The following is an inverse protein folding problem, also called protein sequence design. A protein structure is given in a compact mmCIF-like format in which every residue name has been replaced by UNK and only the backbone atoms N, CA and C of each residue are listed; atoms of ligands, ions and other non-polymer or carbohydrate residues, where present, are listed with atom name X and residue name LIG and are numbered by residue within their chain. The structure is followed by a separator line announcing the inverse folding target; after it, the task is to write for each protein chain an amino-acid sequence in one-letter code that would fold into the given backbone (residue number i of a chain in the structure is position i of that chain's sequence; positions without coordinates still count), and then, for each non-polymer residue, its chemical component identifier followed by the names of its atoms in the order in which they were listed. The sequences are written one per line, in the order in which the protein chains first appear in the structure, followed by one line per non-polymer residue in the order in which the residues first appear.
data_IF_497696528419
#
_entry.id   IF_497696528419
#
_cell.length_a   1.000
_cell.length_b   1.000
_cell.length_c   1.000
_cell.angle_alpha   90.00
_cell.angle_beta   90.00
_cell.angle_gamma   90.00
#
_symmetry.space_group_name_H-M   'P 1'
#
loop_
_entity.id
_entity.type
_entity.pdbx_description
1 polymer ?
#
# COMPACT_ATOMS: atom_id res chain seq x y z
N UNK A 1 -13.39 -1.34 0.72
CA UNK A 1 -15.35 0.33 1.19
C UNK A 1 -15.02 0.88 -0.06
N UNK A 2 -16.19 1.25 0.16
CA UNK A 2 -16.80 2.81 -0.96
C UNK A 2 -16.32 3.59 -0.70
N UNK A 3 -15.89 4.42 -1.53
CA UNK A 3 -15.04 5.47 -1.28
C UNK A 3 -13.23 5.13 -1.39
N UNK A 4 -13.02 3.68 -1.51
CA UNK A 4 -11.27 3.72 -1.19
C UNK A 4 -11.05 2.73 -2.46
N UNK A 5 -9.82 3.10 -2.68
CA UNK A 5 -9.35 2.88 -3.88
C UNK A 5 -9.37 1.03 -3.94
N UNK A 6 -9.35 0.70 -4.67
CA UNK A 6 -9.08 -0.92 -4.82
C UNK A 6 -7.53 -1.06 -5.71
N UNK A 7 -6.13 -1.23 -5.12
CA UNK A 7 -5.02 -1.40 -5.80
C UNK A 7 -4.61 -2.73 -6.17
N UNK A 8 -4.67 -3.60 -6.87
CA UNK A 8 -4.30 -5.02 -7.66
C UNK A 8 -3.29 -4.98 -7.32
N UNK A 9 -2.30 -5.57 -6.83
CA UNK A 9 -0.87 -6.61 -7.36
C UNK A 9 -0.70 -6.92 -7.75
N UNK A 10 0.18 -6.67 -9.10
CA UNK A 10 0.54 -6.62 -10.28
C UNK A 10 1.61 -6.85 -10.38
N UNK A 11 2.30 -8.25 -10.61
CA UNK A 11 3.83 -8.52 -10.72
C UNK A 11 3.85 -9.00 -12.36
N UNK A 12 3.94 -7.97 -13.23
CA UNK A 12 4.68 -8.00 -14.65
C UNK A 12 5.63 -8.35 -15.19
N UNK A 13 6.06 -9.61 -15.60
CA UNK A 13 7.32 -9.72 -16.60
C UNK A 13 7.37 -9.54 -18.24
N UNK A 14 8.09 -8.96 -18.47
CA UNK A 14 8.03 -8.33 -20.02
C UNK A 14 6.78 -7.92 -20.49
N UNK A 15 6.23 -7.00 -19.60
CA UNK A 15 5.49 -6.11 -19.79
C UNK A 15 5.29 -4.72 -18.97
N UNK A 16 4.63 -4.12 -18.87
CA UNK A 16 4.42 -2.51 -18.35
C UNK A 16 2.86 -2.89 -17.98
N UNK A 17 2.41 -2.05 -16.79
CA UNK A 17 1.15 -2.21 -16.48
C UNK A 17 0.14 -0.77 -17.29
N UNK A 18 1.42 0.04 -18.11
CA UNK A 18 0.72 0.96 -18.79
C UNK A 18 0.29 1.08 -20.22
N UNK A 19 1.11 -0.15 -20.08
CA UNK A 19 0.49 -0.78 -21.78
C UNK A 19 -0.18 -2.43 -21.52
N UNK A 20 -0.81 -2.41 -20.29
CA UNK A 20 -1.85 -3.18 -20.03
C UNK A 20 -3.27 -2.99 -20.16
N UNK A 21 -4.01 -3.81 -20.29
CA UNK A 21 -5.58 -3.66 -20.15
C UNK A 21 -6.23 -4.19 -18.92
N UNK A 22 -6.98 -3.32 -18.73
CA UNK A 22 -8.13 -3.67 -17.10
C UNK A 22 -9.45 -3.39 -17.27
N UNK A 23 -10.43 -4.16 -16.70
CA UNK A 23 -11.93 -4.26 -16.68
C UNK A 23 -12.36 -5.01 -15.23
N UNK A 24 -12.84 -3.66 -15.30
CA UNK A 24 -13.23 -3.90 -13.92
C UNK A 24 -15.31 -4.72 -13.96
N UNK A 25 -15.37 -5.65 -13.14
CA UNK A 25 -16.92 -6.11 -13.04
C UNK A 25 -17.15 -6.07 -11.94
N UNK A 26 -18.51 -5.86 -11.39
CA UNK A 26 -19.29 -6.49 -9.90
C UNK A 26 -20.16 -7.47 -10.20
N UNK A 27 -20.50 -7.82 -9.38
CA UNK A 27 -21.62 -8.60 -9.17
C UNK A 27 -23.22 -7.90 -9.52
N UNK A 28 -24.08 -8.64 -10.15
CA UNK A 28 -25.04 -8.38 -10.40
C UNK A 28 -25.97 -8.07 -9.19
N UNK A 29 -26.54 -8.53 -8.01
CA UNK A 29 -26.83 -8.31 -6.74
C UNK A 29 -25.88 -9.20 -5.60
N UNK A 30 -25.66 -8.96 -4.62
CA UNK A 30 -25.54 -9.67 -3.28
C UNK A 30 -25.58 -10.73 -3.23
N UNK A 31 -24.00 -11.59 -3.61
CA UNK A 31 -24.81 -13.07 -3.41
C UNK A 31 -24.73 -13.77 -4.79
N UNK A 32 -24.67 -13.18 -5.94
CA UNK A 32 -25.20 -13.60 -6.91
C UNK A 32 -23.96 -14.16 -7.45
N UNK A 33 -22.56 -14.50 -7.02
CA UNK A 33 -21.65 -15.61 -7.89
C UNK A 33 -21.47 -16.41 -7.02
N UNK A 34 -21.95 -16.61 -5.42
CA UNK A 34 -21.56 -17.80 -4.75
C UNK A 34 -22.98 -18.46 -5.08
N UNK A 35 -24.34 -18.36 -5.77
CA UNK A 35 -25.24 -19.71 -6.38
C UNK A 35 -24.59 -20.02 -7.68
N UNK A 36 -23.21 -19.94 -8.00
CA UNK A 36 -23.16 -20.16 -9.50
C UNK A 36 -22.17 -21.34 -8.99
N UNK A 37 -21.60 -21.59 -8.18
CA UNK A 37 -20.36 -22.98 -7.62
C UNK A 37 -21.29 -24.02 -6.86
N UNK A 38 -22.77 -24.15 -6.76
CA UNK A 38 -23.28 -25.04 -5.91
C UNK A 38 -23.19 -26.38 -7.02
N UNK A 39 -22.34 -27.34 -6.69
CA UNK A 39 -22.22 -28.56 -7.99
C UNK A 39 -23.89 -28.90 -7.26
N UNK A 40 -24.42 -29.20 -8.13
CA UNK A 40 -25.49 -30.45 -9.10
C UNK A 40 -26.45 -30.00 -10.29
N UNK A 41 -25.76 -30.69 -11.12
CA UNK A 41 -26.46 -30.58 -12.53
C UNK A 41 -27.59 -30.97 -12.78
N UNK A 42 -28.46 -30.51 -12.08
CA UNK A 42 -30.00 -31.02 -12.63
C UNK A 42 -31.09 -30.21 -13.71
N UNK A 43 -31.58 -30.23 -14.49
CA UNK A 43 -32.20 -30.05 -15.41
C UNK A 43 -33.18 -28.64 -14.95
N UNK A 44 -32.99 -27.60 -15.87
CA UNK A 44 -34.17 -26.87 -16.42
C UNK A 44 -33.55 -25.32 -17.25
N UNK A 45 -34.25 -25.45 -18.59
CA UNK A 45 -33.91 -23.76 -19.18
C UNK A 45 -33.87 -22.86 -18.35
N UNK A 46 -32.72 -22.22 -18.11
CA UNK A 46 -32.43 -20.67 -17.52
C UNK A 46 -31.12 -20.65 -18.73
N UNK A 47 -30.90 -19.63 -19.38
CA UNK A 47 -29.56 -18.87 -19.58
C UNK A 47 -28.85 -18.58 -18.61
N UNK A 48 -27.22 -18.53 -18.24
CA UNK A 48 -26.51 -18.07 -17.59
C UNK A 48 -27.18 -16.70 -16.87
N UNK A 49 -27.76 -16.22 -16.73
CA UNK A 49 -27.68 -14.35 -16.30
C UNK A 49 -26.21 -14.35 -15.65
N UNK A 50 -25.25 -13.89 -16.57
CA UNK A 50 -24.17 -13.55 -16.55
C UNK A 50 -23.79 -12.89 -14.82
N UNK A 51 -23.31 -13.03 -14.03
CA UNK A 51 -23.15 -13.04 -12.44
C UNK A 51 -22.68 -11.50 -12.21
N UNK A 52 -21.92 -11.62 -13.67
CA UNK A 52 -20.93 -9.85 -13.25
C UNK A 52 -21.71 -9.23 -14.39
N UNK A 53 -21.63 -7.86 -14.16
CA UNK A 53 -21.82 -6.80 -14.42
C UNK A 53 -20.29 -5.90 -14.97
N UNK A 54 -20.32 -5.37 -16.11
CA UNK A 54 -19.06 -4.30 -16.39
C UNK A 54 -19.29 -3.29 -16.30
N UNK A 55 -18.33 -2.54 -15.21
CA UNK A 55 -18.54 -1.34 -14.84
C UNK A 55 -18.01 -0.19 -15.63
N UNK A 56 -17.37 -0.61 -17.19
CA UNK A 56 -17.00 0.67 -17.93
C UNK A 56 -15.43 0.88 -17.34
N UNK A 57 -15.07 1.02 -15.88
CA UNK A 57 -13.69 1.37 -15.69
C UNK A 57 -12.79 0.37 -16.03
N UNK A 58 -11.72 0.91 -17.16
CA UNK A 58 -10.70 0.22 -17.70
C UNK A 58 -9.57 1.01 -16.89
N UNK A 59 -9.49 1.89 -15.82
CA UNK A 59 -8.44 1.56 -15.41
C UNK A 59 -7.72 0.61 -14.11
N UNK A 60 -6.42 0.71 -13.86
CA UNK A 60 -6.17 -0.42 -13.08
C UNK A 60 -6.68 -0.48 -12.05
N UNK A 61 -7.17 0.55 -11.33
CA UNK A 61 -7.64 0.85 -9.92
C UNK A 61 -9.02 1.26 -9.72
N UNK A 62 -9.64 0.38 -9.18
CA UNK A 62 -11.40 0.60 -8.97
C UNK A 62 -12.01 1.44 -7.54
N UNK A 63 -12.07 2.65 -7.65
CA UNK A 63 -12.80 3.10 -6.80
C UNK A 63 -14.40 2.29 -6.43
N UNK A 64 -14.76 2.00 -5.27
CA UNK A 64 -15.88 1.49 -5.82
C UNK A 64 -16.85 2.78 -4.73
N UNK A 65 -18.36 2.80 -5.36
CA UNK A 65 -19.38 3.51 -4.79
C UNK A 65 -20.05 3.19 -3.92
N UNK A 66 -21.11 4.10 -3.01
CA UNK A 66 -22.35 3.48 -1.90
C UNK A 66 -22.97 2.47 -2.98
N UNK A 67 -23.11 2.38 -4.26
CA UNK A 67 -24.02 1.22 -4.70
C UNK A 67 -23.30 0.25 -5.10
N UNK A 68 -22.35 0.11 -4.90
CA UNK A 68 -21.37 -1.21 -4.84
C UNK A 68 -21.66 -2.02 -3.35
N UNK A 69 -21.83 -1.66 -2.27
CA UNK A 69 -22.47 -2.00 -1.25
C UNK A 69 -22.73 -3.35 -1.13
N UNK A 70 -21.97 -4.33 -0.75
CA UNK A 70 -22.40 -5.78 -0.71
C UNK A 70 -21.75 -6.46 -2.00
N UNK A 71 -21.59 -6.31 -2.78
CA UNK A 71 -21.12 -6.90 -4.10
C UNK A 71 -19.90 -7.13 -4.42
N UNK A 72 -19.19 -8.18 -4.90
CA UNK A 72 -18.31 -8.74 -4.52
C UNK A 72 -17.32 -8.24 -6.36
N UNK A 73 -16.10 -7.65 -6.59
CA UNK A 73 -15.68 -7.43 -7.55
C UNK A 73 -14.97 -8.11 -8.45
N UNK A 74 -14.68 -8.04 -9.76
CA UNK A 74 -13.67 -8.91 -10.54
C UNK A 74 -12.76 -8.10 -11.34
N UNK A 75 -11.91 -8.24 -11.15
CA UNK A 75 -10.83 -7.58 -12.41
C UNK A 75 -10.38 -8.80 -13.29
N UNK A 76 -10.57 -8.04 -14.55
CA UNK A 76 -9.89 -9.09 -15.78
C UNK A 76 -8.81 -8.01 -16.05
N UNK A 77 -7.57 -8.53 -16.37
CA UNK A 77 -6.48 -7.84 -16.96
C UNK A 77 -5.49 -8.81 -17.84
N UNK A 78 -5.61 -8.18 -18.93
CA UNK A 78 -4.42 -8.42 -20.38
C UNK A 78 -2.70 -7.90 -20.45
N UNK A 79 -2.35 -8.66 -19.99
CA UNK A 79 -0.86 -8.21 -19.66
C UNK A 79 0.02 -7.61 -21.15
N UNK A 80 0.23 -6.47 -21.25
CA UNK A 80 0.82 -5.78 -22.46
C UNK A 80 2.38 -5.20 -22.43
N UNK A 81 3.18 -5.10 -23.53
CA UNK A 81 3.76 -4.42 -23.88
C UNK A 81 4.64 -3.29 -24.25
N UNK A 82 3.54 -2.63 -25.37
CA UNK A 82 3.22 -1.90 -26.17
C UNK A 82 3.21 -2.59 -27.91
N UNK A 83 3.87 -3.53 -27.60
CA UNK A 83 3.34 -4.22 -29.24
C UNK A 83 2.99 -5.81 -28.98
N UNK A 84 2.26 -5.98 -28.26
CA UNK A 84 1.53 -7.30 -27.90
C UNK A 84 0.96 -7.49 -26.36
N UNK A 85 0.03 -8.63 -26.52
CA UNK A 85 -0.87 -8.77 -25.20
C UNK A 85 -0.42 -10.42 -24.94
N UNK A 86 -0.02 -10.52 -23.72
CA UNK A 86 -0.15 -12.28 -23.31
C UNK A 86 -1.84 -12.73 -22.71
N UNK A 87 -1.72 -13.76 -22.77
CA UNK A 87 -2.66 -13.95 -22.10
C UNK A 87 -3.56 -13.34 -21.03
N UNK A 88 -5.07 -13.66 -20.97
CA UNK A 88 -5.56 -12.67 -20.03
C UNK A 88 -5.57 -13.23 -18.47
N UNK A 89 -5.93 -12.98 -17.40
CA UNK A 89 -6.20 -13.50 -16.11
C UNK A 89 -7.38 -12.35 -15.58
N UNK A 90 -7.95 -13.44 -14.90
CA UNK A 90 -9.19 -12.63 -13.83
C UNK A 90 -8.76 -13.28 -12.47
N UNK A 91 -9.31 -12.59 -11.46
CA UNK A 91 -9.72 -12.26 -10.42
C UNK A 91 -10.72 -11.94 -10.08
N UNK A 92 -11.14 -12.44 -9.08
CA UNK A 92 -12.53 -11.88 -8.38
C UNK A 92 -12.16 -11.57 -6.56
N UNK A 93 -12.96 -10.50 -6.04
CA UNK A 93 -12.93 -10.61 -4.72
C UNK A 93 -13.44 -11.74 -3.90
N UNK A 94 -12.55 -11.88 -3.07
CA UNK A 94 -13.47 -12.84 -1.75
C UNK A 94 -14.16 -12.21 -0.96
N UNK A 95 -14.26 -10.49 -0.70
CA UNK A 95 -15.11 -9.97 0.39
C UNK A 95 -15.96 -9.04 -1.05
N UNK A 96 -17.24 -8.77 -0.38
CA UNK A 96 -17.83 -7.83 -0.69
C UNK A 96 -17.48 -6.41 -0.52
N UNK A 97 -17.82 -5.01 -1.17
CA UNK A 97 -17.65 -3.95 -0.35
C UNK A 97 -18.60 -3.19 0.61
N UNK A 98 -17.54 -3.33 1.45
CA UNK A 98 -18.26 -2.55 2.77
C UNK A 98 -18.45 -1.20 2.56
N UNK A 99 -19.17 -0.54 3.49
CA UNK A 99 -19.37 1.04 3.71
C UNK A 99 -17.85 1.47 4.24
N UNK A 100 -17.42 2.49 3.70
CA UNK A 100 -16.05 3.21 4.52
C UNK A 100 -16.95 4.09 5.45
N UNK A 101 -16.08 4.77 6.33
CA UNK A 101 -15.88 5.47 7.32
C UNK A 101 -16.08 6.74 6.91
N UNK A 102 -17.29 7.49 8.02
CA UNK A 102 -18.01 8.72 7.54
C UNK A 102 -16.99 10.04 7.07
N UNK A 103 -16.40 9.73 7.33
CA UNK A 103 -15.33 11.31 7.64
C UNK A 103 -13.30 10.35 7.97
N UNK A 104 -12.64 11.00 7.29
CA UNK A 104 -11.11 10.80 7.71
C UNK A 104 -10.69 12.13 7.79
N UNK A 105 -9.74 12.24 8.61
CA UNK A 105 -8.71 13.21 8.96
C UNK A 105 -8.20 13.77 7.50
N UNK A 106 -7.96 13.25 6.68
CA UNK A 106 -7.21 13.39 5.51
C UNK A 106 -8.19 13.67 4.57
N UNK A 107 -8.99 14.11 4.78
CA UNK A 107 -10.14 14.01 3.57
C UNK A 107 -10.31 15.77 3.21
N UNK A 108 -10.15 16.42 4.55
CA UNK A 108 -9.99 18.35 4.43
C UNK A 108 -8.53 18.13 4.07
N UNK A 109 -7.87 17.61 4.15
CA UNK A 109 -5.87 17.55 3.57
C UNK A 109 -5.69 17.26 1.98
N UNK A 110 -6.73 16.56 2.05
CA UNK A 110 -6.99 16.28 0.41
C UNK A 110 -7.08 17.14 -0.58
N UNK A 111 -8.11 18.70 -0.42
CA UNK A 111 -8.34 19.46 -0.95
C UNK A 111 -7.22 20.34 -1.06
N UNK A 112 -6.32 20.41 -0.52
CA UNK A 112 -4.83 21.28 -0.86
C UNK A 112 -4.10 20.27 -1.33
N UNK A 113 -4.61 19.19 -2.07
CA UNK A 113 -3.50 18.40 -2.79
C UNK A 113 -4.29 17.79 -4.14
N UNK A 114 -5.17 18.24 -4.26
CA UNK A 114 -5.79 18.03 -5.73
C UNK A 114 -4.95 17.59 -7.14
N UNK A 115 -4.09 17.95 -6.89
CA UNK A 115 -3.09 18.07 -7.66
C UNK A 115 -1.97 17.46 -7.45
N UNK A 116 -0.84 16.73 -8.88
CA UNK A 116 0.65 16.69 -8.52
C UNK A 116 1.16 18.35 -8.68
N UNK A 117 2.44 18.31 -8.17
CA UNK A 117 3.11 20.33 -8.26
C UNK A 117 3.31 19.62 -9.92
N UNK A 118 3.93 21.48 -9.88
CA UNK A 118 4.69 21.76 -10.77
C UNK A 118 5.95 21.35 -10.90
N UNK A 119 6.99 21.24 -11.99
CA UNK A 119 8.25 20.80 -12.09
C UNK A 119 10.05 21.12 -10.64
N UNK A 120 8.71 22.80 -10.49
CA UNK A 120 9.77 23.70 -9.68
C UNK A 120 9.75 23.76 -8.17
N UNK A 121 8.48 22.58 -7.61
CA UNK A 121 7.90 22.32 -6.38
C UNK A 121 8.58 20.81 -5.96
N UNK A 122 8.55 20.44 -5.32
CA UNK A 122 8.57 19.08 -4.34
C UNK A 122 7.95 19.14 -3.31
N UNK A 123 6.06 18.25 -3.75
CA UNK A 123 5.15 17.66 -2.16
C UNK A 123 6.12 16.22 -1.58
N UNK A 124 6.45 16.80 -0.08
CA UNK A 124 7.22 15.74 0.67
C UNK A 124 6.30 15.36 1.69
N UNK A 125 6.04 14.10 2.17
CA UNK A 125 5.40 13.70 2.99
C UNK A 125 6.41 12.72 4.39
N UNK A 126 5.98 12.69 5.38
CA UNK A 126 6.69 11.91 6.24
C UNK A 126 5.68 11.43 7.30
N UNK A 127 5.91 10.21 7.22
CA UNK A 127 4.99 9.51 8.02
C UNK A 127 4.99 7.78 8.44
N UNK A 128 5.23 8.02 10.09
CA UNK A 128 5.15 6.77 10.76
C UNK A 128 3.36 6.30 10.68
N UNK A 129 3.74 4.75 10.36
CA UNK A 129 2.80 3.94 9.68
C UNK A 129 1.76 3.65 10.87
N UNK A 130 2.35 3.10 12.12
CA UNK A 130 2.14 2.02 13.30
C UNK A 130 2.34 0.62 12.41
N UNK A 131 3.29 0.09 12.62
CA UNK A 131 3.12 -1.43 12.87
C UNK A 131 2.61 -2.01 13.32
N UNK A 132 1.83 -3.03 12.33
CA UNK A 132 0.80 -4.11 12.94
C UNK A 132 1.72 -4.73 13.39
N UNK A 133 2.63 -5.15 14.07
CA UNK A 133 3.81 -5.94 14.56
C UNK A 133 3.42 -5.66 16.16
N UNK A 134 2.99 -4.51 16.22
CA UNK A 134 3.31 -3.66 17.43
C UNK A 134 1.63 -3.53 17.64
N UNK A 135 0.82 -2.86 16.55
CA UNK A 135 -0.59 -2.44 16.74
C UNK A 135 -1.31 -4.05 17.16
N UNK A 136 -1.47 -5.12 16.50
CA UNK A 136 -1.88 -6.11 16.68
C UNK A 136 -2.31 -6.41 18.10
N UNK A 137 -1.26 -6.58 18.90
CA UNK A 137 -1.17 -6.87 19.90
C UNK A 137 -2.38 -6.90 21.18
N UNK A 138 -3.07 -8.11 22.01
CA UNK A 138 -3.89 -7.61 23.08
C UNK A 138 -3.71 -6.67 23.68
N UNK A 139 -2.49 -6.17 24.51
CA UNK A 139 -1.36 -5.32 24.90
C UNK A 139 -2.10 -4.06 24.46
N UNK A 140 -1.73 -3.53 23.28
CA UNK A 140 -1.92 -2.48 22.23
C UNK A 140 -3.44 -2.05 22.14
N UNK A 141 -4.55 -3.52 21.78
CA UNK A 141 -5.85 -3.30 22.22
C UNK A 141 -6.11 -2.41 23.07
N UNK A 142 -6.05 -3.46 24.36
CA UNK A 142 -6.58 -2.87 25.57
C UNK A 142 -6.11 -2.00 26.31
N UNK A 143 -4.49 -1.66 25.96
CA UNK A 143 -4.15 -0.17 27.08
C UNK A 143 -3.49 0.35 26.00
N UNK A 144 -3.14 0.57 25.19
CA UNK A 144 -2.25 1.56 24.10
C UNK A 144 -3.62 2.65 23.55
N UNK A 145 -4.30 1.55 23.09
CA UNK A 145 -5.88 2.29 22.47
C UNK A 145 -6.82 2.01 22.73
N UNK A 146 -7.04 1.93 24.20
CA UNK A 146 -8.55 1.25 24.25
C UNK A 146 -9.27 1.73 24.19
N UNK A 147 -9.24 3.13 23.16
CA UNK A 147 -10.58 4.35 22.52
C UNK A 147 -10.61 3.86 21.35
N UNK A 148 -10.07 3.08 20.72
CA UNK A 148 -9.71 2.83 19.10
C UNK A 148 -10.81 1.40 19.05
N UNK A 149 -11.64 1.84 17.75
CA UNK A 149 -12.59 0.29 18.13
C UNK A 149 -11.63 -1.01 17.41
N UNK A 150 -11.86 -1.83 17.75
CA UNK A 150 -10.93 -2.76 17.48
C UNK A 150 -10.82 -3.30 16.11
N UNK A 151 -11.67 -3.01 14.93
CA UNK A 151 -11.62 -3.25 13.67
C UNK A 151 -10.66 -2.28 12.55
N UNK A 152 -10.64 -0.85 13.52
CA UNK A 152 -10.19 0.26 12.80
C UNK A 152 -8.61 0.03 13.23
N UNK A 153 -7.99 -1.00 14.12
CA UNK A 153 -6.65 -1.47 14.53
C UNK A 153 -6.46 -2.70 13.61
N UNK A 154 -7.29 -2.99 12.88
CA UNK A 154 -6.97 -4.47 11.81
C UNK A 154 -6.21 -3.83 10.98
N UNK A 155 -5.19 -4.25 10.33
CA UNK A 155 -4.40 -3.98 9.02
C UNK A 155 -4.63 -3.62 8.09
N UNK A 156 -5.99 -4.54 7.50
CA UNK A 156 -6.73 -4.37 6.35
C UNK A 156 -7.71 -3.03 6.00
N UNK A 157 -7.74 -2.86 7.49
CA UNK A 157 -8.74 -1.64 7.65
C UNK A 157 -7.86 -0.47 7.04
N UNK A 158 -6.74 -0.51 8.45
CA UNK A 158 -5.79 0.41 8.21
C UNK A 158 -5.10 0.93 7.06
N UNK A 159 -4.74 -0.34 6.11
CA UNK A 159 -4.27 -0.51 5.09
C UNK A 159 -4.94 0.66 3.77
N UNK A 160 -6.34 0.31 3.67
CA UNK A 160 -7.28 0.57 2.77
C UNK A 160 -7.15 2.38 3.10
N UNK A 161 -7.28 2.89 4.52
CA UNK A 161 -7.08 4.46 5.13
C UNK A 161 -6.17 4.42 4.38
N UNK A 162 -4.56 4.45 4.69
CA UNK A 162 -3.31 4.45 4.55
C UNK A 162 -3.13 5.11 2.96
N UNK A 163 -3.11 3.74 2.22
CA UNK A 163 -3.79 3.82 0.74
C UNK A 163 -4.79 5.05 0.33
N UNK A 164 -5.63 5.18 0.95
CA UNK A 164 -6.57 6.73 0.06
C UNK A 164 -5.62 7.76 0.77
N UNK A 165 -5.44 7.72 2.21
CA UNK A 165 -4.32 9.09 2.04
C UNK A 165 -3.00 9.43 1.69
N UNK A 166 -1.97 8.63 1.20
CA UNK A 166 -0.83 8.92 0.72
C UNK A 166 -1.23 9.18 -0.89
N UNK A 167 -1.83 8.36 -1.85
CA UNK A 167 -2.33 8.80 -3.02
C UNK A 167 -3.25 9.83 -3.52
N UNK A 168 -3.52 10.05 -2.58
CA UNK A 168 -4.64 11.16 -2.51
C UNK A 168 -3.98 12.81 -2.29
N UNK A 169 -2.68 12.34 -1.61
CA UNK A 169 -1.86 13.78 -1.24
C UNK A 169 -1.06 14.00 -2.60
N UNK A 170 -0.97 13.33 -4.07
CA UNK A 170 -0.27 13.43 -5.11
C UNK A 170 1.30 13.65 -4.54
N UNK A 171 2.03 12.97 -3.85
CA UNK A 171 3.14 14.00 -3.61
C UNK A 171 4.49 13.14 -4.34
N UNK A 172 5.57 13.73 -4.38
CA UNK A 172 6.20 13.48 -4.88
C UNK A 172 7.62 12.92 -4.43
N UNK A 173 7.91 12.46 -2.85
CA UNK A 173 8.16 12.56 -2.24
C UNK A 173 7.83 11.56 -1.04
N UNK A 174 7.82 10.55 -0.41
CA UNK A 174 6.93 9.90 0.68
C UNK A 174 7.99 8.93 1.52
N UNK A 175 8.26 9.18 2.27
CA UNK A 175 9.35 8.89 3.44
C UNK A 175 8.64 8.24 4.84
N UNK A 176 8.37 6.86 4.73
CA UNK A 176 7.45 6.13 5.97
C UNK A 176 8.54 5.64 6.99
N UNK A 177 7.79 5.50 8.29
CA UNK A 177 8.25 4.47 9.39
C UNK A 177 7.41 3.96 9.88
N UNK A 178 7.96 3.02 10.53
CA UNK A 178 6.99 1.85 11.00
C UNK A 178 6.13 0.38 10.06
N UNK A 179 6.68 0.27 8.97
CA UNK A 179 6.33 -0.21 7.88
C UNK A 179 6.83 -1.78 8.06
N UNK A 180 5.67 -2.55 7.71
CA UNK A 180 5.90 -4.22 7.91
C UNK A 180 6.62 -4.47 6.48
N UNK A 181 7.01 -5.11 6.39
CA UNK A 181 7.87 -6.02 4.75
C UNK A 181 6.25 -6.41 3.60
N UNK A 182 5.55 -6.98 4.69
CA UNK A 182 4.31 -7.43 4.50
C UNK A 182 3.60 -6.23 3.54
N UNK A 183 2.77 -4.97 4.52
CA UNK A 183 2.53 -3.59 4.17
C UNK A 183 3.03 -3.28 2.78
N UNK A 184 4.34 -2.88 2.99
CA UNK A 184 5.61 -2.51 1.71
C UNK A 184 5.11 -3.09 0.32
N UNK A 185 5.15 -4.61 0.32
CA UNK A 185 4.81 -5.62 -0.86
C UNK A 185 3.22 -5.33 -1.43
N UNK A 186 2.76 -5.79 -0.34
CA UNK A 186 1.71 -6.28 -0.32
C UNK A 186 0.25 -4.58 -0.46
N UNK A 187 0.64 -3.93 0.18
CA UNK A 187 -0.17 -2.26 0.24
C UNK A 187 0.33 -1.27 -0.43
N UNK A 188 1.50 -1.20 0.13
CA UNK A 188 2.13 0.08 -0.23
C UNK A 188 2.82 0.30 -1.80
N UNK A 189 3.67 -0.60 -2.34
CA UNK A 189 3.92 -0.90 -3.55
C UNK A 189 2.67 -1.34 -4.14
N UNK A 190 1.92 -1.32 -4.45
CA UNK A 190 0.48 -1.31 -5.52
C UNK A 190 -0.10 -0.28 -5.47
N UNK A 191 -0.18 0.06 -4.70
CA UNK A 191 -0.90 1.29 -4.59
C UNK A 191 -0.23 2.77 -5.21
N UNK A 192 0.77 2.85 -4.53
CA UNK A 192 1.18 4.19 -5.13
C UNK A 192 2.62 3.79 -6.18
N UNK A 193 2.61 2.42 -6.80
CA UNK A 193 2.87 2.38 -8.33
C UNK A 193 1.66 2.73 -9.43
N UNK A 194 0.61 2.50 -8.87
CA UNK A 194 -0.61 2.40 -9.64
C UNK A 194 -0.90 4.46 -10.07
N UNK A 195 -0.29 4.68 -9.01
CA UNK A 195 -0.31 6.59 -8.66
C UNK A 195 0.94 7.00 -9.83
N UNK A 196 2.07 6.39 -9.70
CA UNK A 196 3.62 6.77 -10.58
C UNK A 196 4.30 6.88 -9.68
N UNK A 197 4.26 6.52 -8.59
CA UNK A 197 5.58 6.32 -7.53
C UNK A 197 6.29 5.12 -7.11
N UNK A 198 7.59 5.04 -7.03
CA UNK A 198 8.46 3.64 -7.14
C UNK A 198 8.88 3.80 -5.54
N UNK A 199 9.07 2.36 -4.95
CA UNK A 199 9.73 2.71 -3.97
C UNK A 199 10.77 1.61 -3.47
N UNK A 200 11.29 1.98 -2.41
CA UNK A 200 12.43 0.98 -1.94
C UNK A 200 12.53 1.08 -0.24
N UNK A 201 12.52 -0.34 0.07
CA UNK A 201 12.60 -0.47 1.77
C UNK A 201 13.53 -1.04 2.43
N UNK A 202 13.75 -0.50 3.64
CA UNK A 202 15.26 -0.70 4.33
C UNK A 202 14.31 -1.57 5.87
N UNK A 203 14.26 -3.07 5.90
CA UNK A 203 14.27 -3.20 7.23
C UNK A 203 15.35 -3.42 8.60
N UNK A 204 14.38 -2.61 9.49
CA UNK A 204 14.94 -2.78 10.49
C UNK A 204 15.40 -3.77 11.43
N UNK A 205 14.17 -4.88 12.22
CA UNK A 205 14.23 -5.57 12.64
C UNK A 205 12.55 -5.95 12.21
N UNK A 206 11.69 -5.94 12.83
CA UNK A 206 10.59 -6.43 12.41
C UNK A 206 9.64 -5.57 11.18
N UNK A 207 10.16 -4.44 11.94
CA UNK A 207 9.52 -3.33 10.90
C UNK A 207 10.78 -2.67 10.00
N UNK A 208 10.15 -1.44 9.17
CA UNK A 208 11.35 -0.41 8.81
C UNK A 208 10.80 0.38 8.27
N UNK A 209 11.57 1.28 7.17
CA UNK A 209 11.73 2.76 6.33
C UNK A 209 11.41 2.14 4.98
N UNK A 210 10.81 2.50 4.16
CA UNK A 210 10.43 3.40 2.74
C UNK A 210 10.37 4.27 2.77
N UNK A 211 10.98 4.40 1.63
CA UNK A 211 10.96 5.48 0.81
C UNK A 211 10.41 5.65 -0.81
N UNK A 212 9.58 6.49 -1.05
CA UNK A 212 9.20 6.38 -2.62
C UNK A 212 8.87 7.67 -3.16
N UNK A 213 9.24 7.46 -4.74
CA UNK A 213 9.90 9.30 -5.07
C UNK A 213 9.07 9.03 -6.66
N UNK A 214 8.43 10.00 -7.14
CA UNK A 214 7.75 10.01 -8.70
C UNK A 214 8.51 9.80 -9.56
N UNK A 215 8.43 8.69 -10.64
CA UNK A 215 8.79 8.36 -11.76
C UNK A 215 9.02 9.10 -12.63
N UNK A 216 7.93 10.67 -12.58
CA UNK A 216 7.88 11.61 -14.09
C UNK A 216 8.90 12.80 -13.32
N UNK A 217 9.23 12.69 -11.87
CA UNK A 217 10.04 13.85 -11.51
C UNK A 217 11.67 13.84 -10.94
N UNK A 218 11.74 12.27 -10.91
CA UNK A 218 12.65 11.87 -10.04
C UNK A 218 13.35 10.01 -10.78
N UNK A 219 14.58 10.25 -10.62
CA UNK A 219 15.17 8.58 -10.70
C UNK A 219 16.06 8.42 -10.06
N UNK A 220 15.96 7.17 -9.11
CA UNK A 220 17.03 6.61 -8.05
C UNK A 220 18.41 6.27 -8.63
N UNK A 221 19.42 7.41 -8.19
CA UNK A 221 20.90 7.31 -8.54
C UNK A 221 21.72 6.23 -7.62
N UNK A 222 21.53 6.37 -6.62
CA UNK A 222 22.33 5.72 -5.50
C UNK A 222 21.61 5.78 -4.27
N UNK A 223 21.91 4.52 -3.40
CA UNK A 223 21.44 4.40 -1.78
C UNK A 223 23.06 3.83 -1.18
N UNK A 224 22.72 4.69 0.67
CA UNK A 224 23.74 4.48 1.10
C UNK A 224 23.45 4.26 2.50
N UNK A 225 22.26 3.32 2.53
CA UNK A 225 21.39 2.90 4.15
C UNK A 225 22.66 2.33 4.98
N UNK A 226 22.77 3.19 6.60
CA UNK A 226 23.66 2.42 7.10
C UNK A 226 22.64 2.38 8.27
N UNK A 227 23.21 1.34 9.41
CA UNK A 227 22.63 0.98 10.98
C UNK A 227 23.27 1.79 11.21
N UNK A 228 23.29 2.70 12.86
CA UNK A 228 23.84 3.82 13.35
C UNK A 228 24.89 3.09 14.16
N UNK A 229 24.52 1.55 14.65
CA UNK A 229 25.39 0.83 15.32
C UNK A 229 26.88 0.58 14.40
N UNK A 230 26.26 0.15 13.24
CA UNK A 230 27.51 -0.60 12.49
C UNK A 230 28.29 0.55 12.04
N UNK A 231 28.25 1.74 11.70
CA UNK A 231 28.57 2.83 11.02
C UNK A 231 29.59 3.51 11.76
N UNK A 232 28.93 3.75 13.50
CA UNK A 232 29.74 4.53 14.65
C UNK A 232 30.92 3.08 15.33
N UNK A 233 30.86 1.67 14.69
CA UNK A 233 31.38 0.90 14.78
C UNK A 233 32.97 0.80 14.50
N UNK A 234 32.39 0.56 12.73
CA UNK A 234 33.33 0.28 11.58
C UNK A 234 33.86 1.56 10.90
N UNK A 235 32.78 2.19 10.60
CA UNK A 235 33.35 3.56 9.88
C UNK A 235 34.40 4.61 10.46
N UNK A 236 35.26 4.91 9.56
CA UNK A 236 36.40 6.09 9.98
C UNK A 236 35.79 7.16 10.13
N UNK A 237 34.80 7.29 9.28
CA UNK A 237 33.90 8.78 9.36
C UNK A 237 33.37 9.14 10.84
N UNK A 238 33.44 8.31 11.69
CA UNK A 238 32.62 8.75 12.74
C UNK A 238 33.63 8.35 14.17
N UNK A 239 35.15 7.81 13.63
CA UNK A 239 35.76 7.56 14.51
C UNK A 239 35.78 9.06 15.53
N UNK A 240 35.99 10.06 16.00
CA UNK A 240 35.96 11.12 16.61
C UNK A 240 34.86 11.18 17.41
N UNK A 241 33.50 10.48 17.05
CA UNK A 241 32.42 10.90 18.12
C UNK A 241 32.25 9.35 18.56
N UNK A 242 33.13 8.24 18.20
CA UNK A 242 33.58 7.23 18.92
C UNK A 242 34.38 6.89 20.33
N UNK A 243 35.49 7.92 19.75
CA UNK A 243 36.50 8.17 21.02
C UNK A 243 35.91 8.98 22.19
N UNK A 244 34.69 10.00 22.13
CA UNK A 244 34.23 10.89 22.98
C UNK A 244 33.11 9.76 23.54
N UNK A 245 32.43 9.07 22.84
CA UNK A 245 31.66 8.21 23.21
C UNK A 245 31.76 6.98 24.15
N UNK A 246 33.48 6.43 24.21
CA UNK A 246 34.27 5.55 24.77
C UNK A 246 34.66 6.70 26.26
N UNK A 247 34.41 7.85 26.44
CA UNK A 247 34.51 8.31 27.56
C UNK A 247 33.21 7.78 28.61
N UNK A 248 31.88 7.29 27.96
CA UNK A 248 30.89 7.07 28.95
C UNK A 248 30.64 5.90 28.72
N UNK A 249 31.11 5.08 29.17
CA UNK A 249 30.90 3.41 28.54
C UNK A 249 29.34 2.91 28.55
N UNK A 250 29.36 3.30 30.14
CA UNK A 250 27.45 2.92 29.90
C UNK A 250 26.42 3.82 29.12
N UNK A 251 26.61 4.66 27.88
CA UNK A 251 26.25 5.36 27.10
C UNK A 251 26.67 4.57 25.74
N UNK A 252 27.81 4.76 25.59
CA UNK A 252 28.41 3.82 24.87
C UNK A 252 27.78 2.35 24.38
N UNK A 253 28.08 1.34 25.30
CA UNK A 253 26.95 -0.05 25.27
C UNK A 253 25.23 0.22 24.88
N UNK A 254 24.93 1.43 25.68
CA UNK A 254 23.53 1.27 25.20
C UNK A 254 22.84 1.99 24.11
N UNK A 255 23.80 2.60 23.25
CA UNK A 255 24.10 3.60 21.74
C UNK A 255 24.34 2.00 21.08
N UNK A 256 25.04 1.33 21.27
CA UNK A 256 25.17 -0.13 20.51
C UNK A 256 24.69 -1.30 20.53
N UNK A 257 23.84 -1.14 21.68
CA UNK A 257 22.68 -1.60 21.66
C UNK A 257 21.55 -1.61 20.45
N UNK A 258 21.50 -0.28 19.86
CA UNK A 258 20.21 0.12 19.23
C UNK A 258 20.73 -0.34 17.67
N UNK A 259 19.01 -0.99 16.96
CA UNK A 259 18.97 -1.68 15.79
C UNK A 259 18.57 -0.63 15.01
N UNK A 260 18.49 0.63 15.29
CA UNK A 260 18.09 2.18 14.56
C UNK A 260 18.91 2.21 13.09
N UNK A 261 18.08 2.39 11.77
CA UNK A 261 19.24 2.38 10.70
C UNK A 261 18.67 4.12 9.96
N UNK A 262 19.17 4.22 9.20
CA UNK A 262 19.57 5.78 8.64
C UNK A 262 18.85 4.87 7.02
N UNK A 263 17.95 5.55 6.23
CA UNK A 263 17.70 5.55 4.87
C UNK A 263 18.02 6.62 4.24
N UNK A 264 19.00 6.11 2.83
CA UNK A 264 19.57 7.38 1.84
C UNK A 264 19.19 7.10 0.50
N UNK A 265 18.37 8.26 -0.49
CA UNK A 265 18.14 7.53 -1.32
C UNK A 265 18.15 8.45 -2.60
#
# INVERSE_FOLDING_TARGET
MAGFPVCPKLSLEFGDSASSVFRWYKEVKPGAAELGDSGLASSSHSLPSSTWTETGVEERVYTPSNADIGLRLKLHCTPGNGQRFGPSRELESVCPVEAGPGTCTFDHRHLYTKKVTENSFIRTVSYNLLADTYAQTEFSRTVLYPYCAPYALELDYRQNLIQKELTGYNADLICLQEVDRAVFTDSLVPALEAFGLEGVFRIKQHEGLATFYRKSKFSLLSQHDISFQEALQSDPLHKELLEKLALNPLAQEKVLQRSSVLQVK
#
